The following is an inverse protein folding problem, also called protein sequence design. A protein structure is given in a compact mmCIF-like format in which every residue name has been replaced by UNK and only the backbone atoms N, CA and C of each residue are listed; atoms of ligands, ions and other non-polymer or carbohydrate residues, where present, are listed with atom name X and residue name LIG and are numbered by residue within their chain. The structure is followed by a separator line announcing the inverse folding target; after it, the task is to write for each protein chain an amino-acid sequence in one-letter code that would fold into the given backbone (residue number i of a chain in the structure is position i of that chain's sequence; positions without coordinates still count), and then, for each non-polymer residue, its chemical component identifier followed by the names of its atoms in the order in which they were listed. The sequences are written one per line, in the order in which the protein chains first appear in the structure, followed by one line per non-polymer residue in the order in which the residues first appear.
data_IF_052820836996
#
_entry.id   IF_052820836996
#
_cell.length_a   1.000
_cell.length_b   1.000
_cell.length_c   1.000
_cell.angle_alpha   90.00
_cell.angle_beta   90.00
_cell.angle_gamma   90.00
#
_symmetry.space_group_name_H-M   'P 1'
#
loop_
_entity.id
_entity.type
_entity.pdbx_description
1 polymer ?
#
# COMPACT_ATOMS: atom_id res chain seq x y z
N UNK A 1 4.87 -44.12 32.06
CA UNK A 1 3.85 -44.60 30.62
C UNK A 1 4.72 -43.86 30.04
N UNK A 2 4.78 -44.36 28.74
CA UNK A 2 5.14 -44.07 27.87
C UNK A 2 4.10 -43.37 26.73
N UNK A 3 4.48 -42.25 26.32
CA UNK A 3 4.06 -41.56 25.86
C UNK A 3 3.85 -41.80 24.36
N UNK A 4 2.63 -41.09 23.79
CA UNK A 4 2.58 -41.49 22.00
C UNK A 4 2.97 -40.60 21.49
N UNK A 5 3.94 -39.87 21.34
CA UNK A 5 5.04 -39.05 20.96
C UNK A 5 6.18 -40.13 20.62
N UNK A 6 6.12 -40.38 22.11
CA UNK A 6 7.66 -41.70 22.43
C UNK A 6 7.47 -42.70 21.46
N UNK A 7 6.02 -43.22 21.70
CA UNK A 7 5.38 -44.61 21.10
C UNK A 7 5.81 -44.28 19.40
N UNK A 8 5.35 -43.31 18.61
CA UNK A 8 5.05 -43.05 17.54
C UNK A 8 6.57 -43.13 16.76
N UNK A 9 7.49 -42.57 17.83
CA UNK A 9 9.08 -42.61 16.88
C UNK A 9 9.72 -44.23 17.12
N UNK A 10 9.18 -45.03 18.14
CA UNK A 10 9.68 -46.23 18.13
C UNK A 10 9.41 -46.92 17.03
N UNK A 11 7.72 -47.13 16.58
CA UNK A 11 6.54 -47.94 15.91
C UNK A 11 7.89 -47.75 14.29
N UNK A 12 8.45 -46.18 14.28
CA UNK A 12 9.17 -45.78 12.75
C UNK A 12 10.56 -47.08 12.93
N UNK A 13 10.98 -47.01 14.46
CA UNK A 13 12.46 -47.73 14.46
C UNK A 13 13.35 -46.82 14.72
N UNK A 14 12.87 -45.31 14.74
CA UNK A 14 13.92 -44.29 14.94
C UNK A 14 14.50 -44.44 16.14
N UNK A 15 15.76 -43.37 16.06
CA UNK A 15 16.86 -43.23 17.42
C UNK A 15 16.55 -41.52 17.87
N UNK A 16 16.34 -40.79 18.43
CA UNK A 16 16.16 -39.61 19.01
C UNK A 16 16.89 -38.99 18.47
N UNK A 17 17.95 -39.20 17.81
CA UNK A 17 18.99 -38.49 16.99
C UNK A 17 18.79 -38.18 15.76
N UNK A 18 18.04 -39.26 15.11
CA UNK A 18 16.90 -39.40 13.35
C UNK A 18 15.87 -38.76 13.73
N UNK A 19 15.12 -38.91 14.60
CA UNK A 19 14.17 -37.43 15.22
C UNK A 19 14.70 -36.84 14.82
N UNK A 20 15.44 -35.80 15.49
CA UNK A 20 16.32 -34.59 15.73
C UNK A 20 16.82 -34.44 13.86
N UNK A 21 17.71 -35.27 13.53
CA UNK A 21 17.65 -34.95 11.85
C UNK A 21 16.63 -34.91 10.81
N UNK A 22 15.35 -35.51 11.39
CA UNK A 22 14.30 -35.18 10.72
C UNK A 22 13.73 -34.07 10.23
N UNK A 23 13.18 -33.12 12.08
CA UNK A 23 12.85 -32.17 12.37
C UNK A 23 14.08 -30.93 11.80
N UNK A 24 14.93 -30.70 11.79
CA UNK A 24 15.76 -30.22 11.36
C UNK A 24 15.81 -30.11 9.68
N UNK A 25 15.58 -31.11 8.98
CA UNK A 25 15.06 -31.36 7.81
C UNK A 25 13.82 -30.62 7.04
N UNK A 26 12.85 -31.10 7.78
CA UNK A 26 11.75 -29.83 7.80
C UNK A 26 12.07 -28.73 7.84
N UNK A 27 12.46 -28.30 9.06
CA UNK A 27 12.27 -26.51 9.71
C UNK A 27 13.32 -26.28 8.81
N UNK A 28 14.14 -26.69 8.12
CA UNK A 28 15.49 -26.17 6.89
C UNK A 28 14.32 -25.86 5.65
N UNK A 29 13.46 -26.55 5.61
CA UNK A 29 12.64 -26.20 4.21
C UNK A 29 11.42 -24.84 4.56
N UNK A 30 10.92 -24.76 5.98
CA UNK A 30 9.81 -23.71 6.54
C UNK A 30 10.29 -22.89 7.11
N UNK A 31 12.28 -22.22 6.99
CA UNK A 31 12.91 -21.53 7.57
C UNK A 31 12.75 -21.11 9.15
N UNK A 32 12.34 -22.23 9.81
CA UNK A 32 12.25 -22.52 10.87
C UNK A 32 13.25 -22.33 11.85
N UNK A 33 14.19 -21.59 12.66
CA UNK A 33 15.39 -21.60 13.47
C UNK A 33 15.27 -22.53 14.40
N UNK A 34 16.31 -23.84 14.73
CA UNK A 34 15.73 -24.54 16.03
C UNK A 34 17.47 -25.03 16.72
N UNK A 35 17.56 -24.96 17.70
CA UNK A 35 18.47 -24.57 18.87
C UNK A 35 19.53 -25.92 18.82
N UNK A 36 20.63 -25.79 19.25
CA UNK A 36 21.78 -27.04 19.02
C UNK A 36 21.27 -28.01 19.30
N UNK A 37 21.68 -29.31 18.80
CA UNK A 37 21.19 -30.91 18.89
C UNK A 37 21.56 -31.25 20.02
N UNK A 38 22.02 -30.40 20.95
CA UNK A 38 21.82 -31.46 22.36
C UNK A 38 20.88 -30.69 23.46
N UNK A 39 20.81 -29.42 22.80
CA UNK A 39 19.49 -28.94 23.79
C UNK A 39 18.44 -28.92 23.13
N UNK A 40 18.22 -30.01 22.05
CA UNK A 40 16.85 -30.22 21.27
C UNK A 40 16.70 -31.92 21.89
N UNK A 41 17.84 -32.42 21.48
CA UNK A 41 17.62 -33.63 22.58
C UNK A 41 17.20 -33.45 24.22
N UNK A 42 17.47 -32.65 25.27
CA UNK A 42 16.70 -32.81 25.76
C UNK A 42 15.50 -32.17 26.23
N UNK A 43 15.07 -31.10 24.91
CA UNK A 43 14.04 -30.64 24.93
C UNK A 43 12.92 -31.95 24.45
N UNK A 44 13.61 -33.21 23.19
CA UNK A 44 12.83 -34.39 22.95
C UNK A 44 12.41 -34.86 24.22
N UNK A 45 13.76 -35.58 24.99
CA UNK A 45 13.50 -36.31 26.26
C UNK A 45 12.37 -36.04 27.00
N UNK A 46 12.48 -34.87 27.56
CA UNK A 46 11.25 -34.38 28.25
C UNK A 46 10.18 -34.53 27.64
N UNK A 47 9.95 -34.04 26.30
CA UNK A 47 8.53 -34.46 25.98
C UNK A 47 8.09 -35.68 25.65
N UNK A 48 8.69 -36.53 25.37
CA UNK A 48 8.68 -38.06 25.30
C UNK A 48 8.58 -38.73 26.52
N UNK A 49 8.75 -38.46 27.50
CA UNK A 49 8.37 -38.60 28.75
C UNK A 49 6.97 -38.01 29.78
N UNK A 50 6.89 -37.10 29.02
CA UNK A 50 5.34 -36.34 29.37
C UNK A 50 6.17 -35.50 30.58
N UNK A 51 7.18 -34.88 30.98
CA UNK A 51 7.18 -33.65 31.88
C UNK A 51 7.00 -32.46 31.40
N UNK A 52 7.38 -31.89 30.15
CA UNK A 52 6.40 -31.17 29.55
C UNK A 52 5.78 -31.02 27.78
N UNK A 53 5.20 -30.70 27.51
CA UNK A 53 4.30 -30.49 26.21
C UNK A 53 5.08 -29.10 25.33
N UNK A 54 5.68 -30.04 24.40
CA UNK A 54 6.04 -29.18 23.50
C UNK A 54 5.41 -27.60 22.75
N UNK A 55 5.88 -26.69 22.53
CA UNK A 55 5.01 -25.34 22.26
C UNK A 55 5.03 -25.61 20.38
N UNK A 56 3.82 -25.15 20.54
CA UNK A 56 2.13 -24.52 19.46
C UNK A 56 3.75 -24.86 17.57
N UNK A 57 5.15 -24.22 17.84
CA UNK A 57 5.70 -24.49 17.05
C UNK A 57 6.67 -25.54 16.76
N UNK A 58 7.07 -26.50 17.62
CA UNK A 58 7.74 -27.73 17.94
C UNK A 58 6.13 -28.55 17.70
N UNK A 59 5.02 -28.52 18.28
CA UNK A 59 4.13 -29.23 17.67
C UNK A 59 3.54 -29.67 16.39
N UNK A 60 3.79 -28.25 15.35
CA UNK A 60 3.68 -28.25 14.20
C UNK A 60 4.64 -28.89 13.80
N UNK A 61 5.73 -28.80 13.82
CA UNK A 61 7.22 -29.75 13.08
C UNK A 61 6.94 -30.60 13.67
N UNK A 62 6.55 -31.16 14.31
CA UNK A 62 6.07 -32.87 14.55
C UNK A 62 5.23 -33.49 13.89
N UNK A 63 4.04 -32.98 14.21
CA UNK A 63 3.18 -33.34 13.01
C UNK A 63 3.65 -33.18 11.48
N UNK A 64 4.32 -32.58 10.83
CA UNK A 64 4.83 -32.62 9.51
C UNK A 64 6.22 -33.44 9.39
N UNK A 65 6.53 -33.93 10.41
CA UNK A 65 7.64 -34.86 10.64
C UNK A 65 6.71 -36.22 10.63
N UNK A 66 6.03 -36.09 11.47
CA UNK A 66 5.16 -37.65 11.33
C UNK A 66 3.89 -38.27 10.47
N UNK A 67 3.32 -36.56 9.83
CA UNK A 67 2.07 -36.94 9.29
C UNK A 67 0.62 -37.45 10.12
N UNK A 68 0.90 -36.90 11.66
CA UNK A 68 0.11 -37.29 12.15
C UNK A 68 -0.95 -35.63 12.58
N UNK A 69 -1.52 -36.14 13.31
CA UNK A 69 -2.30 -34.83 14.35
C UNK A 69 -1.53 -34.95 15.55
N UNK A 70 -2.06 -33.92 16.40
CA UNK A 70 -2.08 -33.69 18.07
C UNK A 70 -2.66 -34.83 18.83
N UNK A 71 -3.91 -35.39 18.43
CA UNK A 71 -4.66 -36.27 18.89
C UNK A 71 -3.16 -37.76 19.11
N UNK A 72 -2.75 -38.06 17.60
CA UNK A 72 -2.63 -38.84 17.11
C UNK A 72 -0.38 -39.03 17.99
N UNK A 73 -0.21 -37.80 18.57
CA UNK A 73 0.89 -37.67 18.92
C UNK A 73 1.15 -37.47 20.86
N UNK A 74 -0.08 -37.62 21.01
CA UNK A 74 -0.72 -37.76 22.35
C UNK A 74 -0.54 -36.19 23.27
N UNK A 75 -0.64 -34.83 22.24
CA UNK A 75 -0.50 -33.50 22.44
C UNK A 75 -1.57 -33.12 23.43
N UNK A 76 -1.78 -33.02 24.49
CA UNK A 76 -3.07 -32.35 25.08
C UNK A 76 -3.30 -30.89 24.24
N UNK A 77 -4.37 -30.53 23.70
CA UNK A 77 -4.66 -29.31 23.35
C UNK A 77 -4.55 -28.57 24.64
N UNK A 78 -3.80 -27.69 25.33
CA UNK A 78 -3.95 -26.55 26.28
C UNK A 78 -4.92 -25.67 25.56
N UNK A 79 -6.16 -25.52 26.09
CA UNK A 79 -7.87 -24.90 25.83
C UNK A 79 -7.43 -23.49 24.85
N UNK A 80 -6.98 -23.78 23.80
CA UNK A 80 -7.18 -23.78 22.32
C UNK A 80 -8.78 -23.47 22.62
N UNK A 81 -9.42 -22.39 22.69
CA UNK A 81 -11.03 -23.08 22.22
C UNK A 81 -11.41 -23.59 21.17
N UNK A 82 -11.87 -24.61 21.56
CA UNK A 82 -12.28 -25.00 20.23
C UNK A 82 -12.79 -24.33 18.79
N UNK A 83 -12.25 -24.35 17.64
CA UNK A 83 -12.51 -23.78 16.77
C UNK A 83 -14.14 -23.73 16.22
N UNK A 84 -14.74 -22.39 17.10
CA UNK A 84 -16.18 -22.69 16.96
C UNK A 84 -16.51 -23.44 15.65
N UNK A 85 -17.73 -24.09 15.58
CA UNK A 85 -17.76 -24.74 14.36
C UNK A 85 -18.37 -23.53 13.50
N UNK A 86 -17.36 -23.79 12.03
CA UNK A 86 -17.36 -22.74 11.17
C UNK A 86 -18.64 -22.05 10.59
N UNK A 87 -20.09 -22.23 11.21
CA UNK A 87 -21.77 -22.11 11.40
C UNK A 87 -20.94 -20.81 12.52
N UNK A 88 -20.49 -20.72 13.40
CA UNK A 88 -20.41 -19.86 14.75
C UNK A 88 -19.60 -19.12 14.46
N UNK A 89 -18.60 -19.31 13.53
CA UNK A 89 -17.54 -17.93 13.23
C UNK A 89 -17.98 -17.50 12.19
N UNK A 90 -19.04 -17.85 11.40
CA UNK A 90 -19.88 -17.09 9.81
C UNK A 90 -21.20 -16.29 10.55
N UNK A 91 -21.72 -16.58 11.81
CA UNK A 91 -22.81 -15.83 12.10
C UNK A 91 -21.57 -14.59 13.19
N UNK A 92 -21.22 -15.19 13.35
CA UNK A 92 -20.38 -13.50 14.55
C UNK A 92 -20.01 -12.63 13.26
N UNK A 93 -18.98 -13.11 12.88
CA UNK A 93 -18.65 -12.50 11.12
C UNK A 93 -20.11 -11.34 10.62
N UNK A 94 -21.16 -12.38 10.71
CA UNK A 94 -22.52 -11.65 10.19
C UNK A 94 -22.73 -10.32 10.87
N UNK A 95 -22.92 -10.75 12.30
CA UNK A 95 -23.30 -10.46 13.66
C UNK A 95 -22.49 -9.16 13.28
N UNK A 96 -20.97 -8.97 13.20
CA UNK A 96 -19.88 -8.06 13.17
C UNK A 96 -20.62 -6.92 12.16
N UNK A 97 -20.61 -7.26 10.98
CA UNK A 97 -21.23 -6.19 9.40
C UNK A 97 -22.36 -5.88 9.78
N UNK A 98 -23.63 -6.45 10.11
CA UNK A 98 -24.61 -5.99 10.82
C UNK A 98 -24.86 -4.78 11.88
N UNK A 99 -23.62 -4.76 12.66
CA UNK A 99 -23.43 -4.25 13.46
C UNK A 99 -22.82 -2.92 13.55
N UNK A 100 -22.25 -2.31 11.78
CA UNK A 100 -22.08 -1.76 11.65
C UNK A 100 -23.32 0.02 11.31
N UNK A 101 -22.31 0.96 12.31
CA UNK A 101 -23.27 2.22 12.34
C UNK A 101 -22.39 3.44 11.39
N UNK A 102 -22.92 4.55 11.56
CA UNK A 102 -22.18 5.77 11.24
C UNK A 102 -21.12 5.87 11.88
N UNK A 103 -20.99 5.63 13.45
CA UNK A 103 -19.74 6.24 14.21
C UNK A 103 -18.37 5.03 14.08
N UNK A 104 -18.17 4.01 13.50
CA UNK A 104 -17.75 2.86 13.35
C UNK A 104 -17.18 3.08 12.14
N UNK A 105 -17.96 3.50 10.74
CA UNK A 105 -17.78 3.83 9.49
C UNK A 105 -16.80 5.20 9.76
N UNK A 106 -17.61 6.20 10.32
CA UNK A 106 -16.30 7.51 10.71
C UNK A 106 -15.00 7.19 11.35
N UNK A 107 -14.73 6.39 12.24
CA UNK A 107 -13.66 5.98 12.95
C UNK A 107 -12.63 5.09 12.22
N UNK A 108 -13.59 4.58 10.90
CA UNK A 108 -12.65 3.52 9.77
C UNK A 108 -11.88 4.51 9.05
N UNK A 109 -12.86 5.70 8.59
CA UNK A 109 -12.23 7.06 7.40
C UNK A 109 -11.12 7.80 8.50
N UNK A 110 -11.58 7.83 9.46
CA UNK A 110 -10.42 8.60 10.06
C UNK A 110 -9.06 8.18 10.82
N UNK A 111 -9.22 6.61 10.73
CA UNK A 111 -8.33 5.51 10.53
C UNK A 111 -6.95 5.94 9.21
N UNK A 112 -7.74 6.05 8.27
CA UNK A 112 -7.11 6.17 7.05
C UNK A 112 -6.72 7.35 6.89
N UNK A 113 -7.38 8.52 7.06
CA UNK A 113 -6.41 9.62 8.06
C UNK A 113 -5.55 10.08 8.18
N UNK A 114 -5.82 9.61 9.15
CA UNK A 114 -4.53 9.71 10.82
C UNK A 114 -3.41 8.53 9.88
N UNK A 115 -3.63 7.70 8.96
CA UNK A 115 -2.43 7.29 8.00
C UNK A 115 -1.90 8.17 7.29
N UNK A 116 -2.48 8.84 6.60
CA UNK A 116 -2.32 10.15 5.62
C UNK A 116 -1.54 10.64 5.85
N UNK A 117 -2.36 11.43 6.89
CA UNK A 117 -1.37 12.78 7.92
C UNK A 117 0.01 11.68 7.96
N UNK A 118 0.32 11.06 8.56
CA UNK A 118 1.52 10.37 8.94
C UNK A 118 2.56 10.36 7.87
N UNK A 119 1.73 9.45 6.57
CA UNK A 119 2.65 9.54 5.53
C UNK A 119 2.94 10.68 4.76
N UNK A 120 2.65 12.17 4.94
CA UNK A 120 3.38 12.76 4.39
C UNK A 120 4.22 13.08 5.29
N UNK A 121 4.81 12.83 6.38
CA UNK A 121 5.88 13.19 7.17
C UNK A 121 7.05 12.12 7.40
N UNK A 122 6.50 10.88 7.64
CA UNK A 122 6.88 9.30 7.92
C UNK A 122 7.46 8.66 6.44
N UNK A 123 6.59 9.01 4.89
CA UNK A 123 6.90 8.09 4.14
C UNK A 123 6.26 7.10 4.45
N UNK A 124 6.06 6.24 3.04
CA UNK A 124 5.17 4.64 3.06
C UNK A 124 5.53 3.87 4.22
N UNK A 125 7.35 3.15 3.73
CA UNK A 125 7.70 2.00 5.00
C UNK A 125 6.95 2.01 6.20
N UNK A 126 7.08 3.17 7.02
CA UNK A 126 6.33 3.13 8.11
C UNK A 126 4.68 2.10 8.29
N UNK A 127 4.28 2.54 7.23
CA UNK A 127 2.72 3.24 7.61
C UNK A 127 2.06 1.84 6.65
N UNK A 128 2.44 1.09 5.82
CA UNK A 128 1.91 0.18 4.59
C UNK A 128 1.75 -1.03 5.44
N UNK A 129 2.36 -1.37 6.35
CA UNK A 129 1.67 -2.61 6.82
C UNK A 129 0.57 -2.65 7.73
N UNK A 130 0.63 -1.09 8.47
CA UNK A 130 -0.59 -0.90 8.80
C UNK A 130 -2.00 -0.63 8.15
N UNK A 131 -1.61 0.09 7.06
CA UNK A 131 -2.42 -0.04 5.96
C UNK A 131 -3.31 -1.54 5.69
N UNK A 132 -1.97 -2.45 5.15
CA UNK A 132 -2.46 -3.65 4.87
C UNK A 132 -3.76 -4.13 6.35
N UNK A 133 -3.25 -4.17 7.53
CA UNK A 133 -4.50 -4.62 8.59
C UNK A 133 -5.31 -4.11 8.27
N UNK A 134 -5.50 -2.44 8.29
CA UNK A 134 -6.76 -1.86 7.73
C UNK A 134 -7.65 -2.12 6.48
N UNK A 135 -7.12 -2.11 5.78
CA UNK A 135 -7.54 -3.08 4.49
C UNK A 135 -8.34 -4.75 4.84
N UNK A 136 -7.51 -5.07 4.93
CA UNK A 136 -8.10 -6.79 5.52
C UNK A 136 -9.10 -6.33 6.57
N UNK A 137 -9.13 -5.54 7.62
CA UNK A 137 -10.36 -5.88 8.46
C UNK A 137 -11.51 -4.94 7.99
N UNK A 138 -11.34 -4.07 7.38
CA UNK A 138 -12.76 -3.64 6.17
C UNK A 138 -12.93 -4.55 4.97
N UNK A 139 -12.59 -5.04 4.20
CA UNK A 139 -12.51 -6.15 3.26
C UNK A 139 -13.51 -7.45 4.18
N UNK A 140 -12.87 -7.73 4.84
CA UNK A 140 -13.61 -9.10 5.60
C UNK A 140 -14.85 -8.28 6.48
N UNK A 141 -15.04 -7.13 6.89
CA UNK A 141 -16.72 -6.36 7.27
C UNK A 141 -17.10 -6.62 6.00
N UNK A 142 -16.81 -6.15 5.20
CA UNK A 142 -17.67 -6.22 2.93
C UNK A 142 -18.04 -7.31 3.20
N UNK A 143 -17.03 -8.25 3.03
CA UNK A 143 -17.05 -9.60 2.52
C UNK A 143 -18.50 -10.26 3.58
N UNK A 144 -18.72 -10.11 4.58
CA UNK A 144 -19.97 -10.54 5.36
C UNK A 144 -20.94 -9.41 5.58
N UNK A 145 -21.07 -8.36 4.68
CA UNK A 145 -22.16 -7.44 4.42
C UNK A 145 -22.90 -7.74 3.67
N UNK A 146 -24.35 -7.64 3.84
CA UNK A 146 -25.42 -8.74 3.84
C UNK A 146 -25.85 -7.46 2.19
N UNK A 147 -26.40 -6.51 3.02
CA UNK A 147 -27.66 -5.44 2.40
C UNK A 147 -26.56 -4.40 1.91
N UNK A 148 -27.37 -3.63 0.82
CA UNK A 148 -26.44 -2.06 0.21
C UNK A 148 -26.24 -1.37 0.90
N UNK A 149 -27.29 -1.27 1.94
CA UNK A 149 -26.77 -0.02 2.86
C UNK A 149 -26.10 -0.17 3.73
N UNK A 150 -25.15 -1.42 3.84
CA UNK A 150 -24.40 -1.79 5.02
C UNK A 150 -23.19 -1.73 4.20
N UNK A 151 -23.10 -2.69 3.01
CA UNK A 151 -22.40 -2.68 1.96
C UNK A 151 -21.67 -0.89 1.29
N UNK A 152 -22.42 -0.50 1.11
CA UNK A 152 -21.69 0.87 -0.42
C UNK A 152 -20.71 1.78 0.85
N UNK A 153 -21.39 1.91 1.92
CA UNK A 153 -20.14 2.77 2.70
C UNK A 153 -18.89 1.61 3.26
N UNK A 154 -19.45 0.74 3.50
CA UNK A 154 -17.93 0.32 3.28
C UNK A 154 -16.77 0.03 2.55
N UNK A 155 -17.56 -0.26 1.58
CA UNK A 155 -16.74 -0.30 0.35
C UNK A 155 -15.95 1.18 -0.24
N UNK A 156 -16.91 2.36 0.03
CA UNK A 156 -16.12 3.22 0.48
C UNK A 156 -15.12 3.17 0.76
N UNK A 157 -15.15 3.55 2.33
CA UNK A 157 -13.56 3.41 3.45
C UNK A 157 -12.26 2.32 2.69
N UNK A 158 -13.03 1.42 1.84
CA UNK A 158 -11.68 0.37 1.37
C UNK A 158 -11.34 0.91 0.04
N UNK A 159 -12.28 1.48 -0.59
CA UNK A 159 -11.76 2.37 -1.98
C UNK A 159 -10.18 3.49 -1.60
N UNK A 160 -10.77 4.03 -0.39
CA UNK A 160 -10.12 4.88 0.03
C UNK A 160 -8.67 4.93 0.98
N UNK A 161 -8.61 3.76 1.24
CA UNK A 161 -8.02 3.15 2.26
C UNK A 161 -7.02 2.36 1.27
N UNK A 162 -7.44 1.86 0.29
CA UNK A 162 -6.55 1.00 -0.93
C UNK A 162 -6.05 1.62 -1.67
N UNK A 163 -6.49 3.18 -1.77
CA UNK A 163 -5.94 3.60 -3.10
C UNK A 163 -4.70 4.82 -2.18
N UNK A 164 -5.06 5.32 -1.06
CA UNK A 164 -3.63 5.30 -0.06
C UNK A 164 -2.44 4.40 0.01
N UNK A 165 -3.19 2.60 0.47
CA UNK A 165 -2.14 1.67 0.17
C UNK A 165 -1.53 1.73 -1.01
N UNK A 166 -2.20 2.01 -2.38
CA UNK A 166 -1.28 1.95 -3.36
C UNK A 166 -0.28 2.65 -4.00
N UNK A 167 -0.88 4.01 -3.58
CA UNK A 167 0.10 4.91 -3.62
C UNK A 167 1.60 4.56 -2.98
N UNK A 168 1.88 4.51 -1.47
CA UNK A 168 2.35 3.98 -0.79
C UNK A 168 3.44 2.79 -0.92
N UNK A 169 2.58 1.77 -1.78
CA UNK A 169 3.35 0.65 -2.53
C UNK A 169 3.85 1.38 -3.54
N UNK A 170 3.71 1.74 -4.31
CA UNK A 170 4.48 2.49 -5.62
C UNK A 170 5.90 3.67 -5.04
N UNK A 171 5.38 4.02 -3.96
CA UNK A 171 6.17 5.08 -3.34
C UNK A 171 8.02 3.98 -2.93
N UNK A 172 7.48 3.22 -2.11
CA UNK A 172 8.47 1.92 -1.76
C UNK A 172 8.71 1.25 -2.89
N UNK A 173 8.43 1.19 -4.49
CA UNK A 173 9.02 0.86 -5.64
C UNK A 173 8.21 -0.80 -5.98
N UNK A 174 7.19 -1.28 -4.99
CA UNK A 174 6.76 -2.30 -5.32
C UNK A 174 5.40 -1.85 -6.39
N UNK A 175 5.54 -2.05 -7.42
CA UNK A 175 4.51 -1.70 -8.84
C UNK A 175 3.59 -2.89 -8.93
N UNK A 176 4.35 -3.70 -8.65
CA UNK A 176 3.16 -5.49 -8.38
C UNK A 176 2.05 -5.04 -7.29
N UNK A 177 2.42 -4.76 -6.03
CA UNK A 177 1.32 -4.76 -4.95
C UNK A 177 0.81 -3.10 -4.97
N UNK A 178 1.04 -2.32 -5.68
CA UNK A 178 0.77 -1.21 -5.79
C UNK A 178 -0.44 -1.07 -7.11
N UNK A 179 -0.44 -1.81 -7.98
CA UNK A 179 -1.38 -2.37 -8.69
C UNK A 179 -2.45 -3.05 -8.26
N UNK A 180 -2.09 -4.22 -7.21
CA UNK A 180 -3.18 -5.23 -6.55
C UNK A 180 -4.30 -3.72 -5.74
N UNK A 181 -3.48 -2.88 -5.12
CA UNK A 181 -4.48 -2.33 -3.97
C UNK A 181 -4.99 -1.44 -5.04
N UNK A 182 -4.84 -0.71 -6.19
CA UNK A 182 -5.50 0.23 -7.06
C UNK A 182 -6.68 -0.58 -7.72
N UNK A 183 -6.24 -2.26 -7.98
CA UNK A 183 -7.53 -2.93 -8.09
C UNK A 183 -8.21 -2.85 -7.29
N UNK A 184 -8.25 -2.98 -6.13
CA UNK A 184 -9.10 -3.32 -4.41
C UNK A 184 -9.60 -1.67 -4.41
N UNK A 185 -9.07 -1.00 -5.00
CA UNK A 185 -9.67 0.29 -4.77
C UNK A 185 -10.72 0.64 -5.82
N UNK A 186 -10.63 0.36 -7.24
CA UNK A 186 -11.34 0.46 -8.18
C UNK A 186 -12.54 -0.34 -8.33
N UNK A 187 -12.60 -1.83 -7.92
CA UNK A 187 -13.97 -2.40 -7.66
C UNK A 187 -14.08 -2.12 -6.53
N UNK A 188 -14.13 -1.53 -5.15
CA UNK A 188 -14.68 -1.34 -4.12
C UNK A 188 -15.51 0.44 -4.11
N UNK A 189 -14.57 0.80 -5.11
CA UNK A 189 -14.98 2.50 -5.26
C UNK A 189 -16.57 2.49 -6.54
N UNK A 190 -16.22 1.41 -7.03
CA UNK A 190 -17.75 0.79 -7.87
C UNK A 190 -18.96 0.31 -7.23
N UNK A 191 -18.37 -0.67 -6.29
CA UNK A 191 -19.44 -1.15 -5.41
C UNK A 191 -19.58 -0.12 -4.35
N UNK A 192 -19.10 1.19 -4.15
CA UNK A 192 -19.60 2.38 -3.58
C UNK A 192 -20.80 2.87 -3.76
N UNK A 193 -20.98 2.86 -5.24
CA UNK A 193 -21.78 3.80 -5.91
C UNK A 193 -21.07 5.46 -6.31
N UNK A 194 -20.22 5.53 -5.59
CA UNK A 194 -19.54 7.05 -5.78
C UNK A 194 -18.87 7.44 -6.85
N UNK A 195 -19.33 8.32 -8.11
CA UNK A 195 -18.53 8.77 -9.16
C UNK A 195 -17.29 9.30 -8.53
N UNK A 196 -17.19 9.98 -7.24
CA UNK A 196 -16.00 10.86 -7.01
C UNK A 196 -15.07 9.71 -6.31
N UNK A 197 -15.41 8.82 -5.84
CA UNK A 197 -14.24 7.16 -5.73
C UNK A 197 -14.00 6.55 -7.04
N UNK A 198 -14.60 6.93 -7.86
CA UNK A 198 -14.32 5.97 -9.33
C UNK A 198 -13.27 6.55 -9.83
N UNK A 199 -13.58 7.96 -9.64
CA UNK A 199 -12.48 9.08 -10.71
C UNK A 199 -11.26 8.83 -10.07
N UNK A 200 -11.76 9.30 -8.68
CA UNK A 200 -9.66 9.12 -8.14
C UNK A 200 -9.40 7.64 -8.01
N UNK A 201 -9.94 6.56 -8.38
CA UNK A 201 -9.32 5.01 -7.91
C UNK A 201 -8.61 5.17 -9.27
N UNK A 202 -9.31 5.38 -10.62
CA UNK A 202 -8.92 5.76 -11.51
C UNK A 202 -7.98 6.13 -12.04
N UNK A 203 -7.68 7.40 -11.29
CA UNK A 203 -6.76 8.64 -11.70
C UNK A 203 -5.46 8.22 -11.09
N UNK A 204 -5.53 7.35 -9.48
CA UNK A 204 -4.23 6.78 -9.05
C UNK A 204 -3.73 5.64 -9.64
N UNK A 205 -4.91 5.02 -10.42
CA UNK A 205 -4.20 3.54 -11.09
C UNK A 205 -3.27 4.14 -12.04
N UNK A 206 -3.67 5.01 -12.65
CA UNK A 206 -3.28 5.71 -13.56
C UNK A 206 -1.63 6.09 -13.54
N UNK A 207 -1.37 6.16 -12.54
CA UNK A 207 -0.12 6.62 -12.09
C UNK A 207 1.15 5.44 -11.75
N UNK A 208 0.21 4.44 -11.44
CA UNK A 208 0.91 2.98 -11.76
C UNK A 208 1.66 2.34 -13.11
N UNK A 209 0.74 2.48 -13.70
CA UNK A 209 0.73 2.95 -15.75
C UNK A 209 1.68 3.67 -15.94
N UNK A 210 2.13 5.10 -15.50
CA UNK A 210 3.18 5.24 -15.84
C UNK A 210 4.58 5.13 -15.95
N UNK A 211 4.68 4.41 -14.29
CA UNK A 211 5.66 4.19 -13.24
C UNK A 211 6.10 3.14 -13.95
N UNK A 212 5.05 2.17 -15.03
CA UNK A 212 5.23 1.12 -15.81
C UNK A 212 5.82 1.21 -17.28
N UNK A 213 6.07 2.92 -17.57
CA UNK A 213 6.40 3.26 -18.85
C UNK A 213 5.54 2.48 -19.75
N UNK A 214 3.93 3.04 -19.53
CA UNK A 214 3.04 2.95 -19.83
C UNK A 214 1.68 4.34 -20.39
N UNK A 215 2.43 4.93 -21.07
CA UNK A 215 1.80 6.07 -21.04
C UNK A 215 0.41 6.17 -21.58
N UNK A 216 0.59 5.67 -22.80
CA UNK A 216 -0.89 5.85 -23.54
C UNK A 216 -1.97 4.38 -23.10
N UNK A 217 -1.66 3.68 -22.10
CA UNK A 217 -2.64 3.14 -21.28
C UNK A 217 -3.13 4.29 -19.93
N UNK A 218 -2.41 4.93 -19.55
CA UNK A 218 -2.63 6.05 -18.71
C UNK A 218 -3.53 6.57 -19.10
N UNK A 219 -3.46 7.20 -20.27
CA UNK A 219 -4.34 8.30 -21.34
C UNK A 219 -5.79 7.79 -21.20
N UNK A 220 -5.66 6.79 -21.77
CA UNK A 220 -6.94 6.04 -22.17
C UNK A 220 -7.42 5.96 -20.52
N UNK A 221 -7.11 5.88 -19.30
CA UNK A 221 -7.83 5.13 -18.20
C UNK A 221 -8.22 6.55 -17.86
N UNK A 222 -7.45 7.59 -17.98
CA UNK A 222 -7.90 8.95 -17.10
C UNK A 222 -8.82 9.72 -18.48
N UNK A 223 -8.63 9.33 -19.65
CA UNK A 223 -10.07 9.62 -20.14
C UNK A 223 -11.31 9.05 -19.64
N UNK A 224 -11.33 7.97 -19.59
CA UNK A 224 -12.59 7.35 -19.09
C UNK A 224 -12.93 7.67 -17.84
N UNK A 225 -12.03 7.73 -16.98
CA UNK A 225 -11.87 8.57 -15.08
C UNK A 225 -12.79 10.25 -15.72
N UNK A 226 -12.14 11.16 -17.07
CA UNK A 226 -13.10 12.35 -17.14
C UNK A 226 -14.58 12.40 -17.41
N UNK A 227 -15.22 11.27 -17.98
CA UNK A 227 -15.88 10.80 -18.43
C UNK A 227 -17.65 11.06 -17.23
N UNK A 228 -16.57 10.53 -16.05
CA UNK A 228 -17.66 11.11 -14.94
C UNK A 228 -17.69 12.37 -14.42
N UNK A 229 -16.89 13.17 -15.20
CA UNK A 229 -16.84 14.79 -14.59
C UNK A 229 -18.47 15.62 -14.35
N UNK A 230 -19.23 15.43 -15.17
CA UNK A 230 -20.38 16.12 -14.56
C UNK A 230 -20.97 15.40 -13.47
N UNK A 231 -20.33 14.55 -12.68
CA UNK A 231 -21.08 13.90 -11.40
C UNK A 231 -20.32 14.16 -10.05
N UNK A 232 -19.40 14.82 -10.04
CA UNK A 232 -17.88 15.22 -9.84
C UNK A 232 -17.50 16.27 -9.35
N UNK A 233 -16.86 16.77 -8.30
CA UNK A 233 -16.64 18.36 -7.40
C UNK A 233 -15.46 18.67 -8.99
N UNK A 234 -15.49 20.18 -8.78
CA UNK A 234 -14.89 21.00 -10.17
C UNK A 234 -13.30 20.67 -9.12
N UNK A 235 -12.65 20.22 -8.02
CA UNK A 235 -11.39 19.83 -7.48
C UNK A 235 -11.06 18.92 -7.90
N UNK A 236 -12.11 17.55 -8.16
CA UNK A 236 -11.74 15.99 -8.41
C UNK A 236 -11.19 16.30 -10.00
N UNK A 237 -12.19 17.34 -10.89
CA UNK A 237 -11.85 17.77 -12.05
C UNK A 237 -10.74 18.16 -12.55
N UNK A 238 -10.48 19.32 -11.93
CA UNK A 238 -8.98 19.78 -12.12
C UNK A 238 -7.95 19.08 -11.55
N UNK A 239 -7.83 17.79 -11.04
CA UNK A 239 -7.22 17.04 -10.52
C UNK A 239 -7.00 15.99 -11.37
N UNK A 240 -7.73 15.31 -12.30
CA UNK A 240 -7.76 14.50 -13.47
C UNK A 240 -7.53 14.78 -14.07
N UNK A 241 -7.67 16.35 -14.74
CA UNK A 241 -6.74 17.25 -15.79
C UNK A 241 -5.60 17.22 -15.49
N UNK A 242 -5.21 17.40 -14.51
CA UNK A 242 -3.44 17.48 -14.39
C UNK A 242 -3.35 16.17 -14.08
N UNK A 243 -3.59 15.24 -13.51
CA UNK A 243 -3.05 13.87 -13.91
C UNK A 243 -3.23 13.75 -15.32
N UNK A 244 -4.22 13.89 -16.45
CA UNK A 244 -4.07 13.72 -17.88
C UNK A 244 -3.16 14.39 -18.43
N UNK A 245 -2.77 15.67 -18.22
CA UNK A 245 -1.45 16.51 -18.62
C UNK A 245 -0.22 15.63 -18.48
N UNK A 246 0.32 15.63 -17.36
CA UNK A 246 1.36 14.30 -16.65
C UNK A 246 1.25 13.01 -18.02
N UNK A 247 0.08 12.44 -17.86
CA UNK A 247 0.18 10.97 -18.60
C UNK A 247 0.62 11.22 -20.50
N UNK A 248 -0.38 12.19 -21.15
CA UNK A 248 -0.21 13.19 -22.38
C UNK A 248 1.42 13.60 -22.69
N UNK A 249 2.12 14.60 -21.63
CA UNK A 249 3.44 14.96 -21.95
C UNK A 249 4.00 13.27 -22.09
N UNK A 250 3.94 12.17 -20.87
CA UNK A 250 4.52 11.02 -20.78
C UNK A 250 4.67 10.37 -22.27
N UNK A 251 3.40 10.20 -22.99
CA UNK A 251 2.85 9.71 -23.90
C UNK A 251 3.66 10.71 -25.05
N UNK A 252 4.46 12.06 -24.98
CA UNK A 252 4.67 12.99 -25.99
C UNK A 252 3.92 13.43 -26.62
N UNK A 253 2.35 14.05 -25.87
CA UNK A 253 1.32 14.51 -26.75
C UNK A 253 1.44 16.02 -25.83
N UNK A 254 1.95 16.98 -26.40
CA UNK A 254 2.92 18.57 -25.48
C UNK A 254 1.43 18.85 -25.74
N UNK A 255 0.63 19.10 -27.32
CA UNK A 255 -0.68 20.09 -27.13
C UNK A 255 -1.31 19.48 -26.09
N UNK A 256 -2.28 18.06 -26.40
CA UNK A 256 -3.00 17.71 -25.10
C UNK A 256 -2.38 18.14 -23.67
N UNK A 257 -1.37 17.89 -23.54
CA UNK A 257 -0.51 17.78 -21.96
C UNK A 257 -1.37 19.67 -21.71
N UNK A 258 -0.94 20.43 -22.56
CA UNK A 258 -0.92 21.71 -22.16
C UNK A 258 -2.25 22.35 -22.05
N UNK A 259 -3.44 21.55 -23.20
CA UNK A 259 -4.80 21.78 -23.05
C UNK A 259 -5.40 21.10 -21.71
N UNK A 260 -4.45 20.18 -21.12
CA UNK A 260 -5.29 19.71 -19.96
C UNK A 260 -4.64 20.67 -18.78
N UNK A 261 -3.61 21.41 -18.81
CA UNK A 261 -3.20 21.94 -17.56
C UNK A 261 -4.24 23.52 -17.88
N UNK A 262 -4.71 23.68 -18.53
CA UNK A 262 -5.15 24.87 -18.73
C UNK A 262 -6.81 24.39 -18.55
N UNK A 263 -7.22 23.18 -18.78
CA UNK A 263 -8.60 23.03 -18.32
C UNK A 263 -8.43 22.85 -16.30
N UNK A 264 -7.75 22.09 -16.14
CA UNK A 264 -7.37 21.71 -14.74
C UNK A 264 -7.24 23.28 -14.18
N UNK A 265 -6.83 24.16 -14.39
CA UNK A 265 -6.58 25.60 -13.86
C UNK A 265 -7.88 26.53 -14.21
N UNK A 266 -8.55 26.40 -15.76
CA UNK A 266 -9.70 26.81 -15.19
C UNK A 266 -11.03 26.01 -14.57
N UNK A 267 -10.81 25.14 -13.75
CA UNK A 267 -11.46 23.94 -13.25
C UNK A 267 -11.44 24.03 -11.64
N UNK A 268 -10.32 24.37 -11.01
CA UNK A 268 -9.54 24.93 -10.29
C UNK A 268 -10.77 25.62 -9.12
N UNK A 269 -11.08 25.45 -8.12
CA UNK A 269 -12.02 26.22 -7.40
C UNK A 269 -11.74 27.60 -7.07
N UNK A 270 -11.78 28.47 -6.63
CA UNK A 270 -11.00 29.44 -5.72
C UNK A 270 -10.91 29.54 -4.43
N UNK A 271 -11.83 28.75 -3.59
CA UNK A 271 -11.74 28.14 -2.34
C UNK A 271 -12.03 26.99 -2.00
N UNK A 272 -10.99 26.28 -1.92
CA UNK A 272 -11.00 24.79 -1.73
C UNK A 272 -11.86 24.72 -0.05
N UNK A 273 -12.72 23.59 -0.52
CA UNK A 273 -13.92 23.15 0.74
C UNK A 273 -14.05 21.69 0.17
N UNK A 274 -13.07 20.89 0.81
CA UNK A 274 -13.33 18.99 0.55
C UNK A 274 -14.40 18.82 1.90
N UNK A 275 -15.67 18.77 1.44
CA UNK A 275 -16.65 17.88 2.75
C UNK A 275 -16.61 16.73 1.35
N UNK A 276 -16.15 15.45 1.93
CA UNK A 276 -17.27 14.30 0.91
C UNK A 276 -16.46 14.00 -0.33
N UNK A 277 -15.30 14.43 -0.59
CA UNK A 277 -14.41 14.11 -1.65
C UNK A 277 -13.41 12.89 -1.08
N UNK A 278 -13.25 11.66 -1.72
CA UNK A 278 -11.27 11.17 -1.19
C UNK A 278 -10.67 12.20 -1.02
N UNK A 279 -9.68 12.10 -0.22
CA UNK A 279 -8.36 12.81 0.09
C UNK A 279 -7.87 13.93 -1.46
N UNK A 280 -8.08 15.36 -1.80
CA UNK A 280 -7.27 15.29 -2.75
C UNK A 280 -6.11 16.47 -1.91
N UNK A 281 -5.52 16.51 -1.98
CA UNK A 281 -4.10 17.92 -1.82
C UNK A 281 -4.18 18.72 -3.26
N UNK A 282 -5.37 19.60 -3.18
CA UNK A 282 -4.88 20.19 -4.42
C UNK A 282 -5.93 21.54 -4.33
N UNK A 283 -4.56 22.32 -4.57
CA UNK A 283 -4.80 24.18 -4.43
C UNK A 283 -3.77 24.69 -5.54
N UNK A 284 -3.45 25.59 -5.65
CA UNK A 284 -3.34 26.29 -6.56
C UNK A 284 -1.10 25.68 -6.08
N UNK A 285 -0.51 25.94 -5.23
CA UNK A 285 0.42 25.43 -5.01
C UNK A 285 0.61 23.98 -5.67
N UNK A 286 -0.08 23.22 -5.23
CA UNK A 286 -0.04 22.03 -5.55
C UNK A 286 -0.39 22.08 -6.91
N UNK A 287 -1.51 22.67 -7.70
CA UNK A 287 -1.59 22.48 -9.18
C UNK A 287 -0.31 23.09 -10.08
N UNK A 288 0.16 23.84 -9.49
CA UNK A 288 1.54 24.72 -9.85
C UNK A 288 3.28 23.69 -9.54
N UNK A 289 2.79 22.80 -8.76
CA UNK A 289 3.68 21.58 -8.65
C UNK A 289 3.85 20.87 -9.80
N UNK A 290 2.28 20.28 -10.34
CA UNK A 290 1.73 19.45 -11.02
C UNK A 290 2.12 19.76 -12.58
N UNK A 291 1.81 21.08 -12.69
CA UNK A 291 2.09 21.89 -14.32
C UNK A 291 4.10 22.17 -14.18
N UNK A 292 4.68 22.33 -13.27
CA UNK A 292 5.99 22.87 -13.06
C UNK A 292 6.93 20.59 -13.72
N UNK A 293 5.91 19.75 -13.06
CA UNK A 293 6.19 18.55 -13.55
C UNK A 293 5.85 18.61 -15.23
N UNK A 294 5.07 18.38 -15.47
CA UNK A 294 4.23 18.12 -16.91
C UNK A 294 5.26 18.93 -17.76
N UNK A 295 5.68 20.41 -17.45
CA UNK A 295 6.52 21.24 -18.40
C UNK A 295 8.04 20.97 -18.40
N UNK A 296 8.54 20.37 -17.15
CA UNK A 296 9.83 19.78 -17.15
C UNK A 296 9.97 18.70 -18.54
N UNK A 297 9.04 17.53 -18.56
CA UNK A 297 8.49 16.90 -19.25
C UNK A 297 8.87 17.40 -20.61
N UNK A 298 7.76 18.25 -21.34
CA UNK A 298 7.94 19.04 -22.30
C UNK A 298 9.20 19.67 -22.59
N UNK A 299 10.51 19.95 -21.89
CA UNK A 299 11.78 20.49 -22.02
C UNK A 299 11.26 21.88 -22.11
N UNK A 300 10.02 22.60 -21.33
CA UNK A 300 9.84 23.85 -21.51
C UNK A 300 10.47 24.94 -20.53
N UNK A 301 11.28 25.93 -21.08
CA UNK A 301 11.78 26.37 -20.08
C UNK A 301 10.93 27.18 -18.61
N UNK A 302 9.61 27.72 -19.03
CA UNK A 302 8.85 28.11 -18.16
C UNK A 302 8.98 26.83 -16.51
N UNK A 303 9.11 25.53 -16.46
CA UNK A 303 9.33 24.75 -15.54
C UNK A 303 9.92 25.44 -14.45
N UNK A 304 11.37 26.11 -14.55
CA UNK A 304 12.06 26.49 -13.53
C UNK A 304 11.36 27.52 -12.67
N UNK A 305 10.85 28.82 -13.60
CA UNK A 305 10.23 29.74 -12.26
C UNK A 305 8.96 29.20 -11.44
N UNK A 306 7.93 28.18 -12.36
CA UNK A 306 6.61 27.78 -11.71
C UNK A 306 7.51 26.72 -10.80
N UNK A 307 8.31 26.03 -10.42
CA UNK A 307 8.48 24.69 -9.73
C UNK A 307 9.92 26.05 -8.32
N UNK A 308 10.07 26.92 -8.40
CA UNK A 308 10.96 27.19 -7.97
C UNK A 308 9.95 28.00 -6.59
N UNK A 309 9.00 28.77 -7.31
CA UNK A 309 7.78 29.34 -6.73
C UNK A 309 6.84 28.20 -5.79
N UNK A 310 6.45 27.28 -6.38
CA UNK A 310 5.90 26.28 -5.66
C UNK A 310 6.61 25.52 -4.51
N UNK A 311 7.77 25.69 -4.45
CA UNK A 311 9.07 24.81 -3.43
C UNK A 311 8.56 26.30 -2.36
N UNK A 312 8.58 27.45 -2.48
CA UNK A 312 8.86 28.49 -1.93
C UNK A 312 7.65 28.71 -0.96
N UNK A 313 6.33 28.23 -1.56
CA UNK A 313 5.35 28.45 -0.88
C UNK A 313 4.28 26.69 -0.81
N UNK A 314 5.13 25.74 -0.72
CA UNK A 314 4.86 24.68 -0.30
C UNK A 314 4.60 24.41 1.74
N UNK A 315 3.85 24.08 1.74
CA UNK A 315 3.84 23.53 3.28
C UNK A 315 4.77 23.13 3.49
N UNK A 316 5.63 22.93 4.75
CA UNK A 316 6.42 22.13 5.17
C UNK A 316 6.30 20.87 5.48
N UNK A 317 4.59 20.72 5.64
CA UNK A 317 4.36 19.48 6.25
C UNK A 317 4.19 18.68 5.31
N UNK A 318 4.11 19.01 4.13
CA UNK A 318 4.83 17.88 2.73
C UNK A 318 5.96 17.01 2.22
N UNK A 319 6.86 17.11 3.08
CA UNK A 319 8.36 16.27 3.26
C UNK A 319 8.10 15.41 1.98
N UNK A 320 7.28 14.42 1.78
CA UNK A 320 7.26 13.49 0.33
C UNK A 320 6.73 14.64 -0.78
N UNK A 321 6.56 15.59 -0.39
CA UNK A 321 6.11 15.75 -2.26
C UNK A 321 6.98 16.87 -2.48
N UNK A 322 8.04 17.91 -1.21
CA UNK A 322 9.02 18.30 -1.57
C UNK A 322 9.59 17.88 -2.28
N UNK A 323 10.63 16.47 -1.80
CA UNK A 323 11.06 15.73 -2.51
C UNK A 323 10.64 15.32 -4.11
N UNK A 324 9.81 15.44 -3.86
CA UNK A 324 9.23 15.41 -5.78
C UNK A 324 9.77 16.48 -6.66
N UNK A 325 8.79 17.56 -6.10
CA UNK A 325 8.76 18.69 -6.66
C UNK A 325 10.37 19.05 -6.62
N UNK A 326 11.54 18.81 -5.82
CA UNK A 326 12.74 19.23 -6.31
C UNK A 326 13.53 18.13 -7.30
N UNK A 327 12.80 16.75 -7.45
CA UNK A 327 13.61 15.75 -8.41
C UNK A 327 13.15 16.52 -9.89
N UNK A 328 11.84 17.84 -9.98
CA UNK A 328 11.11 18.26 -11.16
C UNK A 328 12.37 19.35 -11.52
N UNK A 329 12.57 19.82 -10.45
CA UNK A 329 13.46 21.03 -10.23
C UNK A 329 14.94 20.69 -10.42
N UNK A 330 15.00 19.93 -10.42
CA UNK A 330 16.61 19.56 -10.22
C UNK A 330 16.76 18.91 -12.17
N UNK A 331 15.41 18.75 -12.43
CA UNK A 331 15.88 18.14 -13.68
C UNK A 331 15.47 19.12 -14.26
N UNK A 332 14.97 20.00 -14.37
CA UNK A 332 14.38 21.31 -14.93
C UNK A 332 15.43 22.26 -15.29
N UNK A 333 16.17 22.33 -14.37
CA UNK A 333 17.63 22.97 -14.33
C UNK A 333 18.61 22.38 -15.24
N UNK A 334 18.97 21.10 -15.03
CA UNK A 334 20.08 20.40 -15.77
C UNK A 334 19.07 20.63 -17.34
N UNK A 335 18.30 20.95 -17.41
CA UNK A 335 17.73 20.74 -19.19
C UNK A 335 18.04 22.46 -19.55
N UNK A 336 18.23 23.45 -18.30
CA UNK A 336 18.78 24.62 -18.41
C UNK A 336 20.05 25.02 -18.45
N UNK A 337 21.02 23.74 -18.46
CA UNK A 337 22.35 24.10 -18.11
C UNK A 337 22.86 24.58 -16.66
N UNK A 338 22.14 24.88 -15.95
CA UNK A 338 22.37 25.17 -14.49
C UNK A 338 22.72 23.93 -13.57
N UNK A 339 23.98 23.67 -13.77
CA UNK A 339 24.29 21.99 -13.17
C UNK A 339 24.33 22.15 -11.75
N UNK A 340 24.86 23.95 -11.09
CA UNK A 340 25.26 23.96 -9.94
C UNK A 340 23.57 24.03 -9.15
N UNK A 341 22.90 24.98 -9.47
CA UNK A 341 21.40 24.49 -9.08
C UNK A 341 20.97 23.50 -8.77
N UNK A 342 21.03 22.64 -9.82
CA UNK A 342 20.48 21.37 -9.89
C UNK A 342 20.99 20.49 -9.20
N UNK A 343 22.56 20.71 -8.47
CA UNK A 343 23.17 19.70 -7.89
C UNK A 343 22.52 20.03 -6.44
N UNK A 344 22.23 21.48 -6.17
CA UNK A 344 21.50 21.61 -4.86
C UNK A 344 20.46 21.00 -4.26
N UNK A 345 19.41 20.89 -5.61
CA UNK A 345 18.25 20.18 -5.23
C UNK A 345 18.18 18.63 -5.41
N UNK A 346 18.84 17.78 -5.94
CA UNK A 346 19.35 16.75 -5.76
C UNK A 346 19.74 16.20 -4.53
N UNK A 347 20.94 17.14 -3.96
CA UNK A 347 20.97 16.59 -2.76
C UNK A 347 20.32 16.63 -1.13
N UNK A 348 19.54 17.90 -1.53
CA UNK A 348 18.33 18.12 -0.73
C UNK A 348 17.12 16.75 -0.95
N UNK A 349 16.82 16.75 -2.15
CA UNK A 349 16.05 15.82 -2.66
C UNK A 349 16.70 14.19 -1.71
N UNK A 350 17.68 13.87 -2.20
CA UNK A 350 18.13 12.38 -2.01
C UNK A 350 17.72 12.52 -0.17
N UNK A 351 18.63 13.63 0.57
CA UNK A 351 18.50 13.26 1.81
C UNK A 351 16.88 13.57 2.20
N UNK A 352 15.82 13.41 1.82
CA UNK A 352 14.39 13.76 2.01
C UNK A 352 13.87 12.47 1.77
N UNK A 353 14.16 12.07 0.25
CA UNK A 353 14.07 10.24 0.04
C UNK A 353 14.78 9.13 0.91
N UNK A 354 16.05 9.66 1.41
CA UNK A 354 16.32 9.01 2.63
C UNK A 354 15.50 8.66 3.70
N UNK A 355 15.34 9.81 4.08
CA UNK A 355 14.37 9.95 5.39
C UNK A 355 13.09 9.33 5.36
N UNK A 356 12.76 10.10 3.96
CA UNK A 356 11.18 9.29 4.07
C UNK A 356 11.49 7.87 3.29
N UNK A 357 12.46 6.64 3.26
CA UNK A 357 12.13 5.90 2.65
C UNK A 357 11.64 5.62 1.03
N UNK A 358 11.59 6.83 0.45
CA UNK A 358 11.03 7.14 -1.02
C UNK A 358 11.86 6.56 -1.96
N UNK A 359 11.80 5.40 -2.20
CA UNK A 359 12.55 4.28 -3.04
C UNK A 359 12.42 4.94 -4.95
N UNK A 360 10.80 4.97 -5.07
CA UNK A 360 10.50 5.85 -5.97
C UNK A 360 11.30 7.32 -6.58
N UNK A 361 11.23 8.06 -6.04
CA UNK A 361 12.07 9.45 -5.86
C UNK A 361 13.83 8.98 -5.76
N UNK A 362 14.30 7.84 -5.35
CA UNK A 362 15.57 7.27 -5.12
C UNK A 362 16.55 6.92 -6.78
N UNK A 363 15.07 6.67 -7.09
CA UNK A 363 15.62 6.20 -8.93
C UNK A 363 15.18 6.91 -9.67
N UNK A 364 14.73 7.83 -9.39
CA UNK A 364 14.36 9.00 -10.23
C UNK A 364 15.85 10.27 -10.35
N UNK A 365 16.25 10.10 -9.20
CA UNK A 365 17.68 11.09 -8.51
C UNK A 365 18.68 10.57 -9.25
N UNK A 366 18.47 9.28 -8.99
CA UNK A 366 19.52 8.14 -9.34
C UNK A 366 19.74 8.50 -11.16
N UNK A 367 18.77 7.58 -11.93
CA UNK A 367 18.60 8.59 -13.50
C UNK A 367 18.80 10.08 -13.41
N UNK A 368 18.79 11.19 -12.97
CA UNK A 368 19.54 12.39 -13.12
C UNK A 368 20.64 12.22 -13.26
N UNK A 369 21.30 11.62 -11.82
CA UNK A 369 22.81 12.15 -12.08
C UNK A 369 23.56 11.46 -13.08
N UNK A 370 22.81 10.41 -13.34
CA UNK A 370 23.73 9.05 -14.58
C UNK A 370 23.83 9.97 -15.76
N UNK A 371 22.91 10.66 -15.67
CA UNK A 371 22.50 11.56 -17.28
C UNK A 371 22.98 12.72 -17.33
N UNK A 372 23.42 13.35 -16.16
CA UNK A 372 24.32 14.85 -16.20
C UNK A 372 25.64 14.66 -16.37
#
# INVERSE_FOLDING_TARGET
MTTRLKQARVDRGWSQARLIGEMRSVASGYGIALPGAESLRGQLSRWENGHVQPDDEYRRLLRLVYGLDDGGLGFQTSGAATPAPASEELQTRLASAAAIDGELLRLLDEQTDAVRRLDRRLGAPALLEQMRGHISQVDSLLAHAVLDRERRPLAAVLADAAALAGWQALDVGDQAQAWRFHEIARRAARESGSPCLQAHAMGEHAFVLLDLSQPARAVDLLAEAQTLGPLIPAQMRSWLHAASAEARAAAGDAAGARCELAAAERTLPNQGGMHGTPYLSLDDVHLARWRGHTLTRLHDPAAVPVLAEALEQLDPSFIRAEAALRCDLAAALLQDKNRDGAAVQVRTAQAIAAQTGSVRQQRRLHTLVTAA
#
